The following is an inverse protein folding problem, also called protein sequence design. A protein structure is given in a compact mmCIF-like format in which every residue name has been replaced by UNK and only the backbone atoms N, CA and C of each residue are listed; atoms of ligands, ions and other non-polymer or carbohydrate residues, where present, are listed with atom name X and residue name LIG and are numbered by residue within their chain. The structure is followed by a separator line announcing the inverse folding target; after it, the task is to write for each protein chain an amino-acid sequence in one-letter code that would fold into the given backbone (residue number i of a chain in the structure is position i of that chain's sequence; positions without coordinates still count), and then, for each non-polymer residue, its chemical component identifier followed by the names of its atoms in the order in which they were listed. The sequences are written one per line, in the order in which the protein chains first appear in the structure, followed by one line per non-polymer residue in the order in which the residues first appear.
data_IF_937028913962
#
_entry.id   IF_937028913962
#
_cell.length_a   1.000
_cell.length_b   1.000
_cell.length_c   1.000
_cell.angle_alpha   90.00
_cell.angle_beta   90.00
_cell.angle_gamma   90.00
#
_symmetry.space_group_name_H-M   'P 1'
#
loop_
_entity.id
_entity.type
_entity.pdbx_description
1 polymer ?
#
# COMPACT_ATOMS: atom_id res chain seq x y z
N UNK A 1 5.26 23.20 1.99
CA UNK A 1 6.05 23.25 0.71
C UNK A 1 5.74 22.18 -0.15
N UNK A 2 6.09 22.43 -1.64
CA UNK A 2 5.33 21.98 -2.59
C UNK A 2 6.79 20.77 -3.66
N UNK A 3 7.18 19.95 -3.15
CA UNK A 3 7.92 19.36 -4.15
C UNK A 3 7.92 19.22 -5.90
N UNK A 4 9.07 19.68 -6.52
CA UNK A 4 9.10 19.79 -7.72
C UNK A 4 8.61 18.18 -8.35
N UNK A 5 8.27 18.20 -9.72
CA UNK A 5 7.87 16.87 -10.10
C UNK A 5 9.37 16.36 -10.58
N UNK A 6 9.86 15.47 -10.14
CA UNK A 6 10.82 14.93 -10.42
C UNK A 6 10.78 14.39 -11.95
N UNK A 7 11.86 14.14 -12.79
CA UNK A 7 11.47 13.42 -13.95
C UNK A 7 11.76 11.96 -14.24
N UNK A 8 11.42 11.11 -13.53
CA UNK A 8 11.77 9.50 -13.50
C UNK A 8 10.22 9.32 -14.60
N UNK A 9 10.16 9.17 -15.62
CA UNK A 9 8.83 8.89 -16.29
C UNK A 9 8.73 7.22 -16.66
N UNK A 10 9.73 6.42 -15.77
CA UNK A 10 9.40 4.98 -15.66
C UNK A 10 9.28 4.56 -14.42
N UNK A 11 9.25 5.26 -13.52
CA UNK A 11 9.36 4.95 -12.13
C UNK A 11 7.75 4.47 -12.16
N UNK A 12 7.62 3.58 -11.78
CA UNK A 12 5.59 2.96 -11.68
C UNK A 12 6.35 2.07 -10.08
N UNK A 13 7.04 1.71 -9.38
CA UNK A 13 7.18 1.16 -8.28
C UNK A 13 8.05 1.92 -7.03
N UNK A 14 7.23 2.09 -6.24
CA UNK A 14 7.71 3.25 -5.16
C UNK A 14 7.58 2.20 -3.67
N UNK A 15 8.93 2.10 -2.89
CA UNK A 15 9.09 1.52 -2.07
C UNK A 15 8.96 2.14 -0.63
N UNK A 16 8.31 2.91 0.16
CA UNK A 16 8.57 3.58 1.05
C UNK A 16 8.90 2.58 2.34
N UNK A 17 10.20 3.11 2.86
CA UNK A 17 10.61 2.61 3.66
C UNK A 17 10.69 3.84 5.44
N UNK A 18 9.63 3.28 6.30
CA UNK A 18 10.00 4.05 7.10
C UNK A 18 8.43 4.15 7.44
N UNK A 19 8.15 6.00 7.90
CA UNK A 19 6.82 6.63 8.46
C UNK A 19 5.84 6.54 6.94
N UNK A 20 4.89 6.78 7.20
CA UNK A 20 3.52 7.19 5.96
C UNK A 20 3.25 8.40 6.06
N UNK A 21 3.90 9.70 6.46
CA UNK A 21 4.54 11.29 7.01
C UNK A 21 4.26 11.31 5.18
N UNK A 22 3.46 12.77 5.14
CA UNK A 22 3.91 12.95 3.44
C UNK A 22 3.01 11.87 2.33
N UNK A 23 2.92 11.07 2.48
CA UNK A 23 2.27 10.61 1.14
C UNK A 23 2.11 11.17 0.16
N UNK A 24 0.46 12.66 0.49
CA UNK A 24 0.56 13.54 -0.71
C UNK A 24 1.55 13.96 -1.49
N UNK A 25 2.92 14.16 -0.92
CA UNK A 25 3.95 15.17 -1.60
C UNK A 25 4.57 13.93 -2.61
N UNK A 26 4.68 12.39 -2.34
CA UNK A 26 5.33 11.46 -2.82
C UNK A 26 4.53 11.13 -4.28
N UNK A 27 2.82 11.59 -3.84
CA UNK A 27 2.18 11.40 -4.74
C UNK A 27 2.27 12.69 -5.67
N UNK A 28 2.80 13.54 -5.11
CA UNK A 28 2.46 14.81 -6.48
C UNK A 28 4.49 14.93 -6.94
N UNK A 29 4.82 14.29 -6.37
CA UNK A 29 6.77 14.18 -7.04
C UNK A 29 6.55 12.89 -8.21
N UNK A 30 6.09 12.07 -7.83
CA UNK A 30 5.59 11.06 -8.63
C UNK A 30 4.25 10.14 -9.31
N UNK A 31 3.78 10.89 -9.89
CA UNK A 31 2.34 10.48 -9.73
C UNK A 31 1.79 9.11 -11.04
N UNK A 32 2.51 8.73 -11.49
CA UNK A 32 2.71 7.59 -12.48
C UNK A 32 2.86 6.52 -11.50
N UNK A 33 3.06 6.35 -10.13
CA UNK A 33 3.22 4.88 -9.83
C UNK A 33 2.15 4.14 -10.21
N UNK A 34 2.36 2.69 -10.17
CA UNK A 34 1.41 1.53 -10.25
C UNK A 34 1.37 0.86 -9.12
N UNK A 35 2.59 0.41 -8.31
CA UNK A 35 3.09 -0.18 -7.24
C UNK A 35 3.00 0.29 -6.15
N UNK A 36 2.87 0.70 -5.35
CA UNK A 36 3.34 0.35 -3.71
C UNK A 36 3.69 -0.63 -2.80
N UNK A 37 4.60 -0.25 -2.01
CA UNK A 37 5.24 -1.36 -1.31
C UNK A 37 5.47 -0.42 -0.10
N UNK A 38 5.19 -0.55 0.95
CA UNK A 38 5.47 -0.12 2.55
C UNK A 38 6.22 -1.32 3.30
N UNK A 39 7.54 -0.84 3.66
CA UNK A 39 8.40 -1.80 4.43
C UNK A 39 8.16 -0.88 5.59
N UNK A 40 7.47 -1.06 6.78
CA UNK A 40 6.95 -0.54 8.19
C UNK A 40 8.30 -0.69 9.17
N UNK A 41 8.87 0.22 9.52
CA UNK A 41 9.48 0.09 10.79
C UNK A 41 8.96 -0.42 11.44
N UNK A 42 8.92 -0.75 13.09
CA UNK A 42 8.06 -1.78 13.80
C UNK A 42 7.55 -0.13 14.47
N UNK A 43 6.38 0.36 14.25
CA UNK A 43 6.18 1.48 14.78
C UNK A 43 5.29 1.42 16.12
N UNK A 44 6.00 2.42 16.44
CA UNK A 44 5.56 2.50 18.69
C UNK A 44 3.93 2.60 18.50
N UNK A 45 3.52 3.14 17.26
CA UNK A 45 2.00 3.50 17.29
C UNK A 45 0.95 3.02 16.23
N UNK A 46 0.82 1.85 16.14
CA UNK A 46 -0.19 1.53 15.82
C UNK A 46 -0.46 1.56 14.22
N UNK A 47 0.41 2.29 13.54
CA UNK A 47 -0.19 2.51 12.09
C UNK A 47 -0.38 1.17 11.01
N UNK A 48 -1.97 1.38 11.05
CA UNK A 48 -2.20 0.23 9.93
C UNK A 48 -2.88 0.01 8.63
N UNK A 49 -2.36 -0.53 7.73
CA UNK A 49 -3.40 -0.76 6.21
C UNK A 49 -4.45 0.71 6.18
N UNK A 50 -4.94 0.49 6.97
CA UNK A 50 -6.08 1.84 7.22
C UNK A 50 -5.72 3.52 6.78
N UNK A 51 -4.33 3.06 7.68
CA UNK A 51 -4.14 4.68 7.52
C UNK A 51 -3.35 5.22 6.42
N UNK A 52 -2.79 4.28 5.61
CA UNK A 52 -2.23 4.55 4.35
C UNK A 52 -3.49 4.33 3.46
N UNK A 53 -4.44 3.84 3.32
CA UNK A 53 -5.56 3.98 2.28
C UNK A 53 -6.33 5.12 2.23
N UNK A 54 -6.76 5.48 3.76
CA UNK A 54 -6.85 7.37 4.06
C UNK A 54 -6.23 8.63 3.63
N UNK A 55 -4.57 8.01 3.93
CA UNK A 55 -3.82 9.37 3.19
C UNK A 55 -4.20 9.18 1.61
N UNK A 56 -4.40 8.05 0.58
CA UNK A 56 -4.52 7.79 -0.51
C UNK A 56 -5.63 8.29 -1.06
N UNK A 57 -6.67 8.39 0.40
CA UNK A 57 -7.61 9.15 -0.16
C UNK A 57 -8.17 10.34 0.40
N UNK A 58 -7.48 10.95 0.65
CA UNK A 58 -7.25 12.83 1.38
C UNK A 58 -7.33 13.33 0.44
N UNK A 59 -6.73 13.06 -0.83
CA UNK A 59 -6.97 14.51 -1.82
C UNK A 59 -7.50 15.02 -2.35
N UNK A 60 -7.76 16.38 -2.94
CA UNK A 60 -8.55 16.69 -3.67
C UNK A 60 -8.24 16.33 -4.68
N UNK A 61 -7.38 15.99 -5.15
CA UNK A 61 -6.80 15.29 -6.53
C UNK A 61 -6.48 13.69 -6.17
N UNK A 62 -6.57 12.49 -6.77
CA UNK A 62 -6.39 11.72 -6.28
C UNK A 62 -4.67 10.78 -6.70
N UNK A 63 -4.19 10.57 -5.45
CA UNK A 63 -3.16 10.32 -4.86
C UNK A 63 -2.85 8.89 -6.11
N UNK A 64 -1.98 9.16 -6.86
CA UNK A 64 -1.56 7.60 -7.87
C UNK A 64 -2.59 7.02 -8.43
N UNK A 65 -3.48 7.92 -9.64
CA UNK A 65 -4.40 7.01 -10.52
C UNK A 65 -4.44 6.11 -10.80
N UNK A 66 -3.02 5.70 -10.88
CA UNK A 66 -2.70 4.36 -11.67
C UNK A 66 -2.57 3.19 -10.90
N UNK A 67 -2.78 3.38 -9.96
CA UNK A 67 -2.36 2.64 -8.98
C UNK A 67 -3.05 1.53 -9.21
N UNK A 68 -2.05 0.13 -8.81
CA UNK A 68 -3.07 -1.28 -9.37
C UNK A 68 -2.70 -2.12 -8.39
N UNK A 69 -1.58 -1.89 -7.62
CA UNK A 69 -1.18 -3.11 -6.34
C UNK A 69 -0.62 -2.18 -5.43
N UNK A 70 -1.41 -2.56 -3.82
CA UNK A 70 -0.15 -2.00 -2.51
C UNK A 70 0.25 -3.39 -1.96
N UNK A 71 1.67 -3.06 -1.26
CA UNK A 71 2.29 -4.33 -0.65
C UNK A 71 2.52 -3.78 0.58
N UNK A 72 2.34 -4.70 1.58
CA UNK A 72 2.76 -4.30 3.10
C UNK A 72 3.62 -5.37 3.54
N UNK A 73 4.72 -4.91 4.33
CA UNK A 73 5.51 -5.69 4.67
C UNK A 73 5.45 -6.55 6.21
N UNK A 74 4.77 -5.29 7.00
CA UNK A 74 4.05 -6.11 8.50
C UNK A 74 2.74 -5.20 9.01
N UNK A 75 2.02 -5.79 9.72
CA UNK A 75 0.70 -5.56 9.85
C UNK A 75 0.66 -6.16 11.68
N UNK A 76 0.53 -5.42 12.43
CA UNK A 76 0.42 -5.54 14.04
C UNK A 76 -1.01 -5.80 14.44
N UNK A 77 -1.92 -5.81 13.69
CA UNK A 77 -3.72 -6.17 14.50
C UNK A 77 -4.12 -6.57 13.47
N UNK A 78 -5.47 -7.22 14.00
CA UNK A 78 -6.75 -7.66 12.51
C UNK A 78 -7.44 -6.81 11.85
N UNK A 79 -6.23 -6.35 11.07
CA UNK A 79 -6.55 -5.27 10.13
C UNK A 79 -7.56 -5.90 8.48
N UNK A 80 -7.51 -7.15 8.87
CA UNK A 80 -8.51 -7.67 7.74
C UNK A 80 -9.84 -7.55 8.16
N UNK A 81 -9.96 -6.48 7.66
CA UNK A 81 -11.93 -6.76 8.33
C UNK A 81 -12.59 -5.85 6.94
N UNK A 82 -14.36 -5.24 7.44
CA UNK A 82 -15.01 -5.09 6.40
C UNK A 82 -14.59 -3.31 6.10
N UNK A 83 -13.77 -2.99 7.34
CA UNK A 83 -13.42 -1.17 7.04
C UNK A 83 -12.23 -1.33 5.70
N UNK A 84 -11.56 -2.46 6.04
CA UNK A 84 -10.52 -2.44 4.93
C UNK A 84 -11.08 -2.66 3.68
N UNK A 85 -12.31 -3.72 3.44
CA UNK A 85 -12.95 -4.01 2.40
C UNK A 85 -13.47 -2.55 1.51
N UNK A 86 -14.31 -1.92 2.43
CA UNK A 86 -14.72 -0.81 2.14
C UNK A 86 -13.74 0.47 1.67
N UNK A 87 -12.93 0.46 2.36
CA UNK A 87 -11.92 1.52 1.70
C UNK A 87 -11.23 1.19 0.05
N UNK A 88 -11.09 -0.38 -0.16
CA UNK A 88 -10.59 -0.71 -1.35
C UNK A 88 -11.86 -0.32 -2.36
N UNK A 89 -13.05 -0.91 -2.00
CA UNK A 89 -13.92 -0.38 -3.05
C UNK A 89 -14.05 1.16 -3.25
N UNK A 90 -14.25 2.26 -1.77
CA UNK A 90 -14.08 3.11 -2.55
C UNK A 90 -13.03 3.74 -3.39
N UNK A 91 -11.61 3.29 -3.19
CA UNK A 91 -11.31 3.85 -4.39
C UNK A 91 -11.03 3.19 -5.70
N UNK A 92 -11.67 1.96 -5.55
CA UNK A 92 -12.03 1.38 -6.62
C UNK A 92 -12.95 2.25 -7.52
N UNK A 93 -14.19 2.27 -6.90
CA UNK A 93 -15.13 3.71 -7.19
C UNK A 93 -14.88 4.78 -7.82
N UNK A 94 -13.73 5.43 -7.03
CA UNK A 94 -12.79 6.61 -7.36
C UNK A 94 -12.08 7.00 -8.73
N UNK A 95 -12.22 5.59 -9.69
CA UNK A 95 -11.53 5.01 -10.91
C UNK A 95 -10.00 4.66 -10.72
N UNK A 96 -9.59 3.94 -9.50
CA UNK A 96 -8.14 3.62 -9.65
C UNK A 96 -8.39 1.94 -9.90
N UNK A 97 -7.48 1.84 -10.67
CA UNK A 97 -7.14 0.34 -11.69
C UNK A 97 -6.87 -1.05 -9.47
N UNK A 98 -7.18 -0.57 -8.59
CA UNK A 98 -6.14 -0.81 -7.61
C UNK A 98 -7.34 -2.61 -7.67
N UNK A 99 -6.67 -3.50 -8.05
CA UNK A 99 -6.65 -5.13 -8.44
C UNK A 99 -5.94 -6.12 -7.17
N UNK A 100 -4.85 -5.39 -6.57
CA UNK A 100 -3.79 -6.78 -5.85
C UNK A 100 -3.25 -5.91 -4.50
N UNK A 101 -3.18 -6.71 -3.31
CA UNK A 101 -3.30 -6.49 -1.98
C UNK A 101 -2.14 -7.99 -1.89
N UNK A 102 -0.77 -6.97 -1.34
CA UNK A 102 0.09 -8.14 -1.30
C UNK A 102 -0.01 -7.65 0.93
N UNK A 103 -0.29 -8.71 1.51
CA UNK A 103 -0.44 -9.07 2.66
C UNK A 103 0.96 -10.14 3.31
N UNK A 104 1.75 -9.37 4.43
CA UNK A 104 2.16 -10.72 5.60
C UNK A 104 1.68 -12.22 5.67
N UNK A 105 2.29 -12.91 5.21
CA UNK A 105 1.91 -14.45 5.69
C UNK A 105 1.11 -14.91 6.91
N UNK A 106 1.66 -14.13 7.97
CA UNK A 106 1.10 -14.30 9.02
C UNK A 106 -0.20 -13.45 8.89
N UNK A 107 -0.71 -12.90 8.89
CA UNK A 107 -1.83 -11.60 8.87
C UNK A 107 -2.86 -13.06 7.98
N UNK A 108 -2.53 -13.25 6.41
CA UNK A 108 -3.28 -14.05 5.48
C UNK A 108 -3.45 -15.85 6.69
N UNK A 109 -2.92 -15.98 7.26
CA UNK A 109 -3.07 -17.06 8.00
C UNK A 109 -3.97 -16.89 9.32
N UNK A 110 -3.34 -15.83 10.03
CA UNK A 110 -4.47 -15.72 11.44
C UNK A 110 -5.49 -15.08 11.27
N UNK A 111 -5.83 -14.61 9.83
CA UNK A 111 -7.02 -13.76 9.96
C UNK A 111 -8.37 -14.77 9.68
N UNK A 112 -9.69 -14.30 9.97
CA UNK A 112 -10.59 -15.17 9.75
C UNK A 112 -11.19 -15.16 8.53
N UNK A 113 -11.28 -16.33 8.31
CA UNK A 113 -11.26 -17.19 7.04
C UNK A 113 -12.49 -16.58 6.48
N UNK A 114 -13.58 -16.03 7.13
CA UNK A 114 -14.71 -15.60 6.19
C UNK A 114 -14.82 -13.99 6.11
N UNK A 115 -13.68 -13.27 7.25
CA UNK A 115 -13.43 -12.00 6.62
C UNK A 115 -12.34 -12.00 5.49
N UNK A 116 -11.37 -12.63 5.27
CA UNK A 116 -10.66 -12.81 3.82
C UNK A 116 -11.14 -13.23 2.66
N UNK A 117 -12.32 -13.74 2.85
CA UNK A 117 -12.94 -14.38 1.67
C UNK A 117 -13.51 -13.18 1.18
N UNK A 118 -14.08 -12.38 2.52
CA UNK A 118 -15.04 -11.00 1.86
C UNK A 118 -14.00 -10.09 0.88
N UNK A 119 -13.08 -10.11 1.35
CA UNK A 119 -11.37 -9.08 0.98
C UNK A 119 -11.61 -9.49 -0.63
N UNK A 120 -11.28 -10.54 -0.57
CA UNK A 120 -10.97 -11.83 -1.99
C UNK A 120 -11.98 -11.28 -2.89
N UNK A 121 -13.22 -11.24 -2.56
CA UNK A 121 -14.28 -10.66 -3.69
C UNK A 121 -13.72 -9.35 -4.39
N UNK A 122 -13.04 -8.57 -4.04
CA UNK A 122 -13.11 -7.25 -4.27
C UNK A 122 -11.52 -7.10 -5.03
N UNK A 123 -10.73 -7.69 -4.09
CA UNK A 123 -9.18 -7.44 -4.61
C UNK A 123 -8.44 -8.90 -4.67
N UNK A 124 -7.98 -9.44 -5.61
CA UNK A 124 -6.74 -10.28 -5.49
C UNK A 124 -5.63 -10.16 -3.76
N UNK A 125 -5.75 -11.24 -3.04
CA UNK A 125 -5.07 -11.08 -1.74
C UNK A 125 -3.75 -12.10 -2.22
N UNK A 126 -2.34 -11.76 -2.04
CA UNK A 126 -1.10 -12.30 -2.36
C UNK A 126 -0.12 -12.26 -0.74
N UNK A 127 0.40 -13.51 -0.52
CA UNK A 127 1.32 -13.43 0.56
C UNK A 127 2.88 -12.29 -0.21
N UNK A 128 2.84 -11.34 0.82
CA UNK A 128 3.63 -10.24 0.71
C UNK A 128 5.02 -11.04 0.20
N UNK A 129 5.59 -10.47 -0.75
CA UNK A 129 7.62 -11.27 -0.96
C UNK A 129 8.46 -10.27 -1.12
N UNK A 130 9.24 -10.58 -0.40
CA UNK A 130 10.74 -9.57 -0.72
C UNK A 130 11.62 -10.31 -2.08
N UNK A 131 11.28 -10.07 -3.17
CA UNK A 131 10.93 -10.57 -4.41
C UNK A 131 12.35 -9.61 -4.75
N UNK A 132 12.80 -8.50 -4.24
CA UNK A 132 13.67 -7.04 -4.78
C UNK A 132 14.98 -7.58 -4.68
N UNK A 133 15.70 -7.15 -5.76
CA UNK A 133 17.13 -7.47 -5.85
C UNK A 133 17.58 -6.76 -4.84
N UNK A 134 18.18 -7.32 -4.11
CA UNK A 134 19.47 -6.78 -3.15
C UNK A 134 20.57 -6.71 -3.53
N UNK A 135 20.68 -5.78 -4.39
CA UNK A 135 22.22 -5.72 -5.06
C UNK A 135 23.50 -5.57 -3.91
N UNK A 136 23.17 -4.77 -2.93
CA UNK A 136 23.84 -3.91 -1.61
C UNK A 136 23.51 -5.30 -0.30
N UNK A 137 23.28 -6.21 -0.49
CA UNK A 137 23.58 -7.32 0.55
C UNK A 137 24.33 -6.96 1.58
N UNK A 138 24.36 -6.18 2.63
CA UNK A 138 25.60 -5.96 3.27
C UNK A 138 26.15 -7.72 3.98
N UNK A 139 27.15 -7.85 3.76
CA UNK A 139 28.05 -9.00 4.17
C UNK A 139 28.60 -8.18 5.61
N UNK A 140 28.00 -8.26 6.57
CA UNK A 140 28.70 -8.51 7.73
C UNK A 140 28.32 -9.41 8.51
#
# INVERSE_FOLDING_TARGET
MRLARSHFPFLRHLIISGGFQDIYLLAETFPDIERLAFKTRPFGDGKNIHVVLAEIDQGTTLAWPKLESIAIDRMYSHAVDLALRNAIIKLQQAGRPLRMLMLPRDTISKTDTKALAQLRKVVEIEPFRDDWPKPFESVF
#
